data_IF_864351240749
#
_entry.id   IF_864351240749
#
_cell.length_a   1.000
_cell.length_b   1.000
_cell.length_c   1.000
_cell.angle_alpha   90.00
_cell.angle_beta   90.00
_cell.angle_gamma   90.00
#
_symmetry.space_group_name_H-M   'P 1'
#
loop_
_entity.id
_entity.type
_entity.pdbx_description
1 polymer ?
#
# COMPACT_ATOMS: atom_id res chain seq x y z
N UNK A 1 -22.20 2.86 18.43
CA UNK A 1 -21.37 2.52 16.88
C UNK A 1 -22.00 0.68 16.71
N UNK A 2 -23.02 1.06 15.52
CA UNK A 2 -23.14 -0.43 14.85
C UNK A 2 -22.10 -0.98 14.44
N UNK A 3 -21.23 -2.19 14.69
CA UNK A 3 -20.08 -2.31 13.79
C UNK A 3 -20.74 -2.73 12.17
N UNK A 4 -20.29 -2.04 11.23
CA UNK A 4 -20.79 -2.33 9.91
C UNK A 4 -19.66 -3.67 9.19
N UNK A 5 -20.40 -4.19 8.78
CA UNK A 5 -19.67 -5.95 7.99
C UNK A 5 -19.25 -5.04 6.49
N UNK A 6 -17.66 -5.40 6.25
CA UNK A 6 -17.68 -5.59 4.72
C UNK A 6 -17.53 -6.78 4.01
N UNK A 7 -18.20 -7.00 3.07
CA UNK A 7 -18.19 -8.06 1.97
C UNK A 7 -17.77 -8.08 0.74
N UNK A 8 -16.72 -8.56 0.63
CA UNK A 8 -15.77 -8.77 -0.96
C UNK A 8 -15.70 -9.80 -1.20
N UNK A 9 -16.74 -9.66 -2.83
CA UNK A 9 -16.52 -11.05 -3.19
C UNK A 9 -15.46 -10.67 -4.40
N UNK A 10 -14.51 -11.59 -4.47
CA UNK A 10 -13.79 -11.49 -5.68
C UNK A 10 -13.29 -12.78 -6.35
N UNK A 11 -12.48 -12.82 -7.53
CA UNK A 11 -12.06 -13.63 -7.98
C UNK A 11 -10.23 -13.54 -8.43
N UNK A 12 -9.64 -14.58 -8.25
CA UNK A 12 -8.09 -14.76 -8.18
C UNK A 12 -7.94 -14.61 -9.41
N UNK A 13 -7.54 -13.72 -9.84
CA UNK A 13 -6.81 -13.50 -11.50
C UNK A 13 -5.01 -13.65 -11.56
N UNK A 14 -4.07 -14.81 -10.80
CA UNK A 14 -2.70 -14.72 -10.88
C UNK A 14 -2.83 -15.63 -11.87
N UNK A 15 -1.73 -14.68 -12.79
CA UNK A 15 -0.66 -14.63 -13.86
C UNK A 15 0.80 -15.13 -13.76
N UNK A 16 1.22 -16.23 -13.50
CA UNK A 16 2.74 -16.37 -13.28
C UNK A 16 3.72 -15.25 -14.89
N UNK A 17 3.95 -14.29 -14.28
CA UNK A 17 5.10 -13.60 -15.86
C UNK A 17 6.51 -13.03 -15.18
N UNK A 18 6.75 -13.43 -13.97
CA UNK A 18 7.74 -12.78 -13.37
C UNK A 18 9.26 -13.92 -13.29
N UNK A 19 10.35 -13.80 -13.34
CA UNK A 19 11.58 -14.77 -13.34
C UNK A 19 11.65 -14.95 -11.47
N UNK A 20 11.27 -14.13 -11.15
CA UNK A 20 11.30 -14.49 -9.37
C UNK A 20 9.88 -14.15 -8.92
N UNK A 21 9.22 -15.46 -7.62
CA UNK A 21 8.12 -15.04 -7.55
C UNK A 21 8.81 -15.23 -5.67
N UNK A 22 7.99 -14.35 -4.87
CA UNK A 22 8.18 -14.47 -3.65
C UNK A 22 6.66 -15.02 -2.67
N UNK A 23 6.51 -16.09 -2.93
CA UNK A 23 4.87 -16.62 -2.49
C UNK A 23 4.86 -17.08 -1.08
N UNK A 24 3.55 -16.40 -0.38
CA UNK A 24 3.20 -16.59 1.06
C UNK A 24 2.07 -16.96 0.94
N UNK A 25 2.16 -18.72 0.86
CA UNK A 25 0.57 -19.42 1.35
C UNK A 25 -0.09 -19.12 2.19
N UNK A 26 -1.17 -20.07 2.32
CA UNK A 26 -1.96 -19.67 3.40
C UNK A 26 -1.91 -19.89 4.97
N UNK A 27 -2.26 -19.29 6.27
CA UNK A 27 -1.42 -19.16 7.52
C UNK A 27 -0.83 -18.13 7.88
N UNK A 28 0.25 -18.35 8.88
CA UNK A 28 0.75 -16.73 9.68
C UNK A 28 1.87 -16.69 9.22
N UNK A 29 2.96 -15.86 8.29
CA UNK A 29 3.76 -15.60 8.08
C UNK A 29 4.75 -14.47 9.00
N UNK A 30 5.41 -14.68 9.72
CA UNK A 30 6.35 -14.08 10.57
C UNK A 30 7.50 -14.31 10.45
N UNK A 31 8.24 -13.49 9.58
CA UNK A 31 10.11 -13.40 9.37
C UNK A 31 10.47 -12.98 10.85
N UNK A 32 11.22 -14.14 11.10
CA UNK A 32 12.53 -13.64 12.47
C UNK A 32 13.20 -13.40 11.45
N UNK A 33 13.97 -12.78 12.78
CA UNK A 33 15.54 -12.39 12.07
C UNK A 33 15.71 -10.92 10.91
N UNK A 34 14.68 -10.67 10.82
CA UNK A 34 14.52 -9.26 9.69
C UNK A 34 14.49 -8.10 10.90
N UNK A 35 15.78 -6.56 10.27
CA UNK A 35 15.33 -5.46 10.76
C UNK A 35 13.92 -4.80 10.94
N UNK A 36 13.67 -4.52 11.74
CA UNK A 36 12.38 -3.34 11.90
C UNK A 36 11.05 -4.78 11.28
N UNK A 37 11.23 -5.92 11.21
CA UNK A 37 10.35 -6.93 10.62
C UNK A 37 9.50 -6.68 9.01
N UNK A 38 10.82 -6.30 8.30
CA UNK A 38 10.43 -5.38 6.48
C UNK A 38 11.65 -6.71 5.75
N UNK A 39 10.79 -7.22 5.26
CA UNK A 39 11.12 -7.55 3.42
C UNK A 39 11.02 -6.75 2.57
N UNK A 40 12.50 -6.96 2.39
CA UNK A 40 12.88 -5.72 1.10
C UNK A 40 12.34 -6.81 -0.02
N UNK A 41 12.15 -5.78 -1.06
CA UNK A 41 11.86 -6.88 -2.23
C UNK A 41 12.71 -5.95 -3.12
N UNK A 42 13.22 -7.05 -4.38
CA UNK A 42 14.32 -6.92 -5.07
C UNK A 42 13.70 -6.63 -6.75
N UNK A 43 14.38 -5.51 -7.13
CA UNK A 43 13.51 -5.21 -8.67
C UNK A 43 13.13 -6.55 -9.37
N UNK A 44 12.22 -6.42 -10.82
CA UNK A 44 11.50 -7.84 -11.17
C UNK A 44 10.97 -8.58 -10.24
N UNK A 45 10.51 -8.94 -8.98
CA UNK A 45 9.59 -9.68 -8.48
C UNK A 45 8.24 -9.85 -8.29
N UNK A 46 7.72 -10.54 -8.22
CA UNK A 46 6.51 -11.10 -8.17
C UNK A 46 6.33 -10.98 -6.08
N UNK A 47 5.62 -10.08 -5.60
CA UNK A 47 5.08 -11.01 -4.27
C UNK A 47 3.45 -11.25 -4.06
N UNK A 48 3.70 -12.55 -4.13
CA UNK A 48 2.10 -13.21 -3.95
C UNK A 48 1.46 -13.78 -2.65
N UNK A 49 0.71 -13.00 -2.42
CA UNK A 49 -0.41 -13.68 -1.19
C UNK A 49 -1.39 -14.39 -1.46
N UNK A 50 -1.48 -15.39 -1.50
CA UNK A 50 -2.47 -16.17 -1.82
C UNK A 50 -3.37 -16.31 -0.83
N UNK A 51 -4.79 -16.43 -0.74
CA UNK A 51 -5.98 -16.59 -0.03
C UNK A 51 -5.49 -17.23 1.08
N UNK A 52 -5.81 -16.74 2.15
CA UNK A 52 -5.48 -17.17 3.30
C UNK A 52 -4.25 -16.61 3.91
N UNK A 53 -3.81 -16.27 3.18
CA UNK A 53 -2.13 -15.87 3.58
C UNK A 53 -2.40 -14.58 4.71
N UNK A 54 -1.67 -14.59 5.92
CA UNK A 54 -1.16 -13.87 6.72
C UNK A 54 0.42 -13.05 7.18
N UNK A 55 0.66 -11.93 6.68
CA UNK A 55 1.75 -11.97 7.06
C UNK A 55 2.43 -10.30 7.39
N UNK A 56 2.81 -11.24 9.07
CA UNK A 56 3.46 -9.68 10.11
C UNK A 56 4.22 -8.91 9.51
N UNK A 57 4.61 -7.93 8.67
CA UNK A 57 5.75 -7.44 8.05
C UNK A 57 5.57 -6.28 7.04
N UNK A 58 6.62 -4.99 6.81
CA UNK A 58 6.50 -4.22 6.05
C UNK A 58 6.55 -4.98 4.68
N UNK A 59 6.76 -4.78 3.69
CA UNK A 59 6.79 -5.16 2.34
C UNK A 59 7.87 -3.64 1.70
N UNK A 60 8.49 -3.05 1.43
CA UNK A 60 10.01 -2.88 1.37
C UNK A 60 10.14 -2.33 0.03
N UNK A 61 10.06 -1.69 -1.19
CA UNK A 61 10.36 -1.53 -2.52
C UNK A 61 11.20 0.07 -2.46
N UNK A 62 12.69 0.06 -1.84
CA UNK A 62 13.26 0.60 -2.42
C UNK A 62 14.70 1.00 -3.40
N UNK A 63 14.34 2.02 -4.16
CA UNK A 63 14.87 1.65 -5.26
C UNK A 63 14.90 0.75 -6.48
N UNK A 64 14.11 0.42 -6.98
CA UNK A 64 13.67 -0.99 -7.47
C UNK A 64 12.29 -0.88 -8.65
N UNK A 65 12.36 -1.74 -9.27
CA UNK A 65 11.90 -1.51 -10.74
C UNK A 65 11.04 -3.01 -11.10
N UNK A 66 9.85 -2.61 -11.55
CA UNK A 66 8.99 -3.59 -11.95
C UNK A 66 8.46 -4.70 -10.82
N UNK A 67 8.01 -4.11 -9.98
CA UNK A 67 7.73 -5.00 -8.55
C UNK A 67 6.30 -5.22 -8.81
N UNK A 68 5.71 -6.09 -8.59
CA UNK A 68 4.32 -6.70 -8.50
C UNK A 68 3.95 -7.24 -6.98
N UNK A 69 3.13 -6.65 -6.42
CA UNK A 69 2.42 -6.88 -5.21
C UNK A 69 0.80 -7.62 -5.16
N UNK A 70 0.55 -9.16 -5.30
CA UNK A 70 -0.51 -9.00 -5.46
C UNK A 70 -0.99 -10.14 -4.67
N UNK A 71 -2.38 -10.78 -4.92
CA UNK A 71 -3.21 -11.50 -4.57
C UNK A 71 -4.40 -11.25 -3.30
N UNK A 72 -4.82 -12.23 -2.57
CA UNK A 72 -5.39 -11.76 -2.01
C UNK A 72 -5.27 -12.09 -0.43
N UNK A 73 -4.29 -11.95 -0.05
CA UNK A 73 -3.94 -12.29 1.36
C UNK A 73 -3.06 -11.30 2.09
N UNK A 74 -3.25 -11.03 3.51
CA UNK A 74 -3.32 -9.67 4.34
C UNK A 74 -2.15 -9.39 4.74
N UNK A 75 -1.79 -8.34 4.81
CA UNK A 75 -1.05 -7.39 5.61
C UNK A 75 -1.55 -6.87 6.78
N UNK A 76 -0.76 -7.83 8.19
CA UNK A 76 -1.30 -7.81 9.66
C UNK A 76 -0.50 -6.99 10.82
N UNK A 77 -1.14 -5.92 10.82
CA UNK A 77 -0.09 -4.75 12.35
C UNK A 77 1.49 -4.58 11.42
N UNK A 78 1.65 -4.04 10.25
CA UNK A 78 2.80 -3.81 9.81
C UNK A 78 3.24 -2.95 10.45
N UNK A 79 4.14 -1.95 10.60
CA UNK A 79 4.75 -0.89 10.96
C UNK A 79 4.20 0.22 9.93
N UNK A 80 4.81 -0.22 8.59
CA UNK A 80 4.28 0.17 7.74
C UNK A 80 3.25 -1.19 6.56
N UNK A 81 2.56 -0.76 5.93
CA UNK A 81 2.02 -1.69 4.84
C UNK A 81 2.91 -2.28 3.85
N UNK A 82 3.29 -0.78 2.73
CA UNK A 82 3.82 -1.17 1.70
C UNK A 82 4.73 -0.10 2.05
N UNK A 83 5.73 0.03 1.63
CA UNK A 83 6.67 1.35 1.25
C UNK A 83 7.38 1.67 0.02
N UNK A 84 7.31 2.02 -0.56
CA UNK A 84 7.77 2.30 -2.40
C UNK A 84 8.52 3.77 -2.21
N UNK A 85 9.67 3.71 -2.13
CA UNK A 85 10.54 4.51 -2.55
C UNK A 85 11.97 4.74 -3.91
N UNK A 86 11.66 5.51 -4.20
CA UNK A 86 12.78 5.73 -5.36
C UNK A 86 12.72 4.90 -6.52
N UNK A 87 11.56 4.19 -6.81
CA UNK A 87 11.43 3.32 -7.52
C UNK A 87 10.57 3.43 -8.45
N UNK A 88 10.37 2.98 -9.67
CA UNK A 88 9.75 3.00 -11.28
C UNK A 88 8.93 1.69 -11.25
N UNK A 89 7.93 1.79 -11.62
CA UNK A 89 6.59 0.55 -12.42
C UNK A 89 6.42 -0.66 -10.95
N UNK A 90 5.72 0.13 -10.18
CA UNK A 90 5.02 -1.03 -8.88
C UNK A 90 3.54 -1.11 -9.42
N UNK A 91 3.16 -1.88 -9.11
CA UNK A 91 1.73 -2.74 -8.91
C UNK A 91 1.42 -3.22 -7.96
N UNK A 92 0.59 -2.97 -7.29
CA UNK A 92 -0.21 -3.23 -6.17
C UNK A 92 -1.69 -3.90 -6.67
N UNK A 93 -2.29 -5.15 -6.20
CA UNK A 93 -3.51 -5.58 -6.84
C UNK A 93 -4.21 -6.81 -5.62
N UNK A 94 -5.27 -5.91 -5.24
CA UNK A 94 -6.10 -7.30 -4.49
C UNK A 94 -5.86 -7.39 -2.64
N UNK A 95 -4.87 -7.28 -2.56
CA UNK A 95 -4.51 -7.67 -1.30
C UNK A 95 -5.03 -6.97 -0.11
N UNK A 96 -5.27 -6.73 1.30
CA UNK A 96 -5.97 -6.23 2.29
C UNK A 96 -4.38 -6.11 3.51
N UNK A 97 -4.58 -4.65 4.27
CA UNK A 97 -4.12 -4.20 4.83
C UNK A 97 -4.18 -4.11 5.97
N UNK A 98 -4.21 -4.58 7.41
CA UNK A 98 -5.10 -4.55 9.02
C UNK A 98 -4.51 -3.73 9.72
N UNK A 99 -4.47 -2.94 10.41
CA UNK A 99 -3.91 -1.64 11.09
C UNK A 99 -2.31 -1.80 11.16
N UNK A 100 -1.92 -1.18 10.37
CA UNK A 100 -0.85 -0.88 10.12
C UNK A 100 -0.58 0.30 11.45
N UNK A 101 1.00 0.37 11.92
CA UNK A 101 0.91 1.12 12.69
C UNK A 101 1.27 2.64 12.17
N UNK A 102 1.29 2.79 11.08
CA UNK A 102 1.72 4.43 10.25
C UNK A 102 0.93 3.87 8.87
N UNK A 103 1.10 4.52 7.79
CA UNK A 103 0.53 4.20 6.31
C UNK A 103 0.62 2.64 6.14
N UNK A 104 -1.12 2.91 5.44
CA UNK A 104 -0.84 1.43 4.40
C UNK A 104 -0.22 1.65 3.39
N UNK A 105 -0.40 2.34 2.51
CA UNK A 105 0.99 2.68 1.19
C UNK A 105 1.93 3.84 1.16
N UNK A 106 3.07 3.49 1.52
CA UNK A 106 3.92 5.05 1.49
C UNK A 106 4.71 5.25 0.86
N UNK A 107 4.30 6.45 -0.52
CA UNK A 107 4.85 6.76 -1.87
C UNK A 107 6.01 7.80 -1.53
N UNK A 108 7.51 7.47 -1.81
CA UNK A 108 8.23 8.51 -2.06
C UNK A 108 9.34 8.79 -2.76
N UNK A 109 9.31 9.72 -3.93
CA UNK A 109 10.09 9.86 -5.17
C UNK A 109 9.46 8.81 -6.23
N UNK A 110 8.84 8.06 -6.28
CA UNK A 110 8.69 7.03 -7.27
C UNK A 110 7.39 7.34 -8.29
N UNK A 111 7.78 7.12 -9.25
CA UNK A 111 6.60 6.85 -10.43
C UNK A 111 6.28 5.70 -10.98
N UNK A 112 5.24 5.74 -12.06
CA UNK A 112 4.51 4.87 -12.53
C UNK A 112 3.90 3.72 -11.39
N UNK A 113 3.04 4.36 -10.77
CA UNK A 113 2.82 3.22 -9.24
C UNK A 113 1.24 2.85 -9.72
N UNK A 114 0.45 1.67 -10.04
CA UNK A 114 -0.55 0.96 -9.68
C UNK A 114 -0.90 0.58 -8.98
N UNK A 115 -2.08 1.13 -8.10
CA UNK A 115 -2.43 0.27 -7.03
C UNK A 115 -4.19 0.22 -7.35
N UNK A 116 -4.73 -0.93 -7.36
CA UNK A 116 -5.56 -1.26 -7.11
C UNK A 116 -6.28 -2.19 -6.46
N UNK A 117 -7.53 -2.37 -6.57
CA UNK A 117 -8.19 -3.60 -5.82
C UNK A 117 -7.76 -3.50 -4.17
N UNK A 118 -7.27 -2.54 -3.37
CA UNK A 118 -6.34 -2.44 -2.23
C UNK A 118 -7.88 -2.28 -1.30
N UNK A 119 -7.78 -3.40 -0.21
CA UNK A 119 -8.57 -2.73 1.56
C UNK A 119 -7.26 -2.40 2.45
N UNK A 120 -7.98 -1.55 3.24
CA UNK A 120 -7.59 -0.79 4.45
C UNK A 120 -8.21 -0.83 5.30
N UNK A 121 -7.93 -1.30 6.61
CA UNK A 121 -8.67 -0.96 7.87
C UNK A 121 -7.87 -0.43 8.66
N UNK A 122 -7.89 0.54 9.03
CA UNK A 122 -6.97 1.10 10.49
C UNK A 122 -7.85 1.93 11.77
N UNK A 123 -7.46 1.93 12.80
CA UNK A 123 -8.13 2.36 13.85
C UNK A 123 -7.00 3.51 14.61
N UNK A 124 -5.59 3.37 14.51
CA UNK A 124 -4.70 3.93 14.99
C UNK A 124 -4.45 5.42 14.73
N UNK A 125 -4.16 6.10 15.46
CA UNK A 125 -3.36 7.52 15.00
C UNK A 125 -2.71 7.38 14.24
N UNK A 126 -2.22 8.37 13.41
CA UNK A 126 -1.38 7.72 12.15
C UNK A 126 -1.65 6.97 10.78
N UNK A 127 -2.68 6.38 10.89
CA UNK A 127 -2.43 5.15 9.79
C UNK A 127 -3.58 5.72 9.23
N UNK A 128 -2.65 6.46 8.17
CA UNK A 128 -3.51 6.98 6.83
C UNK A 128 -3.09 5.38 5.88
N UNK A 129 -4.12 5.92 4.70
CA UNK A 129 -4.14 4.77 3.82
C UNK A 129 -3.33 5.02 3.02
N UNK A 130 -3.13 5.62 1.63
CA UNK A 130 -2.18 6.33 0.39
C UNK A 130 -1.80 7.41 0.80
N UNK A 131 -0.26 7.49 1.07
CA UNK A 131 1.04 8.87 1.54
C UNK A 131 1.52 8.88 -0.01
N UNK A 132 1.77 9.80 -0.46
CA UNK A 132 1.97 10.45 -1.88
C UNK A 132 3.53 11.61 -1.51
N UNK A 133 4.40 11.01 -1.86
CA UNK A 133 5.34 12.32 -1.38
C UNK A 133 6.19 12.56 -2.79
N UNK A 134 6.11 13.37 -3.57
CA UNK A 134 7.09 13.41 -4.96
C UNK A 134 6.38 12.67 -6.08
N UNK A 135 5.31 12.09 -6.05
CA UNK A 135 5.23 10.50 -6.94
C UNK A 135 4.69 10.81 -8.47
N UNK A 136 4.83 10.67 -9.09
CA UNK A 136 4.33 10.74 -10.49
C UNK A 136 3.78 9.45 -11.32
N UNK A 137 2.74 9.68 -11.77
CA UNK A 137 2.40 9.11 -12.97
C UNK A 137 1.46 7.98 -11.98
N UNK A 138 0.58 8.00 -11.28
CA UNK A 138 0.13 7.50 -10.05
C UNK A 138 -1.42 6.76 -10.41
N UNK A 139 -2.08 5.58 -10.90
CA UNK A 139 -3.21 5.56 -10.71
C UNK A 139 -3.64 4.22 -9.30
N UNK A 140 -4.89 5.14 -8.63
CA UNK A 140 -5.05 4.27 -8.02
C UNK A 140 -7.06 4.05 -8.14
N UNK A 141 -7.16 2.70 -8.14
CA UNK A 141 -8.39 2.66 -8.88
C UNK A 141 -9.03 1.26 -7.98
N UNK A 142 -10.54 1.21 -7.63
CA UNK A 142 -11.22 0.29 -7.28
C UNK A 142 -10.68 -0.20 -5.77
N UNK A 143 -10.07 0.91 -4.56
CA UNK A 143 -9.43 0.99 -3.40
C UNK A 143 -10.90 0.60 -2.54
N UNK A 144 -10.53 0.32 -1.48
CA UNK A 144 -11.65 0.30 0.05
C UNK A 144 -10.67 0.67 1.16
N UNK A 145 -10.79 1.93 1.90
CA UNK A 145 -9.94 2.65 2.93
C UNK A 145 -11.32 3.20 3.86
N UNK A 146 -10.65 2.22 4.93
CA UNK A 146 -11.86 2.84 5.88
C UNK A 146 -10.58 2.86 7.32
N UNK A 147 -9.89 4.65 6.96
CA UNK A 147 -8.49 4.85 7.92
C UNK A 147 -8.84 5.53 9.12
N UNK A 148 -8.36 5.43 10.58
CA UNK A 148 -8.69 6.78 11.64
C UNK A 148 -7.83 8.16 11.32
N UNK A 149 -6.79 8.16 10.27
CA UNK A 149 -6.59 9.28 9.58
C UNK A 149 -6.85 8.88 8.15
N UNK A 150 -6.15 10.19 7.53
CA UNK A 150 -6.37 10.34 6.01
C UNK A 150 -6.23 9.13 4.81
N UNK A 151 -7.25 8.77 4.07
CA UNK A 151 -7.40 7.91 3.30
C UNK A 151 -6.55 7.92 2.10
N UNK A 152 -6.41 9.17 1.45
CA UNK A 152 -5.17 8.90 0.39
C UNK A 152 -5.03 10.86 0.96
N UNK A 153 -3.48 10.60 0.80
CA UNK A 153 -2.61 12.38 1.13
C UNK A 153 -1.83 12.22 0.10
N UNK A 154 -1.54 13.39 -0.71
CA UNK A 154 -0.53 13.83 -1.46
C UNK A 154 -0.10 15.31 -1.48
N UNK A 155 1.10 14.85 -1.16
CA UNK A 155 2.11 15.90 -0.59
C UNK A 155 3.46 16.22 -1.78
N UNK A 156 3.36 17.43 -2.08
CA UNK A 156 4.93 18.53 -2.70
C UNK A 156 5.99 17.94 -2.27
N UNK A 157 6.09 18.41 -0.96
CA UNK A 157 8.29 17.88 -0.16
C UNK A 157 7.18 17.73 0.99
N UNK A 158 8.04 16.41 1.86
CA UNK A 158 7.86 16.04 2.95
C UNK A 158 9.24 15.16 3.45
N UNK A 159 9.71 15.95 4.41
CA UNK A 159 10.86 14.76 5.06
C UNK A 159 12.05 15.51 4.12
N UNK A 160 12.64 14.35 3.77
CA UNK A 160 13.94 14.32 2.77
C UNK A 160 13.36 13.69 1.33
N UNK A 161 12.15 14.10 0.73
CA UNK A 161 11.22 14.01 -0.45
C UNK A 161 11.02 15.55 -1.08
N UNK A 162 11.48 15.83 -2.26
CA UNK A 162 11.60 17.10 -2.37
C UNK A 162 10.97 17.18 -4.10
N UNK A 163 10.13 17.83 -4.24
CA UNK A 163 9.69 17.94 -5.69
C UNK A 163 8.16 18.34 -5.28
N UNK A 164 7.46 17.32 -6.85
CA UNK A 164 5.74 17.80 -6.94
C UNK A 164 5.06 16.37 -6.89
N UNK A 165 3.87 16.14 -6.50
CA UNK A 165 3.57 15.28 -6.96
C UNK A 165 2.70 15.71 -8.71
N UNK A 166 2.65 14.61 -9.19
CA UNK A 166 2.08 14.49 -10.68
C UNK A 166 0.87 12.96 -11.22
N UNK A 167 0.51 14.02 -12.30
CA UNK A 167 -0.87 12.72 -12.60
C UNK A 167 -1.23 11.77 -11.56
N UNK A 168 -1.20 11.93 -11.02
CA UNK A 168 -2.56 11.73 -9.96
C UNK A 168 -3.81 11.33 -10.25
N UNK A 169 -3.94 9.70 -10.55
CA UNK A 169 -5.52 9.70 -10.42
C UNK A 169 -6.20 8.79 -10.10
N UNK A 170 -7.20 8.94 -9.25
CA UNK A 170 -8.04 8.38 -8.37
C UNK A 170 -9.63 8.10 -8.85
N UNK A 171 -9.76 6.72 -9.24
CA UNK A 171 -11.39 6.28 -9.54
C UNK A 171 -11.92 5.48 -8.32
N UNK A 172 -13.13 5.06 -8.75
CA UNK A 172 -13.96 3.83 -8.65
C UNK A 172 -13.80 3.00 -6.97
N UNK A 173 -14.11 4.22 -6.05
CA UNK A 173 -12.91 3.76 -4.95
C UNK A 173 -14.12 4.47 -3.71
N UNK A 174 -14.14 3.84 -2.50
CA UNK A 174 -14.79 4.57 -1.32
C UNK A 174 -13.29 4.34 0.04
N UNK A 175 -13.96 5.78 -0.09
CA UNK A 175 -13.11 6.16 1.17
C UNK A 175 -13.63 6.67 2.22
N UNK A 176 -13.32 6.14 3.20
CA UNK A 176 -14.06 6.50 4.75
C UNK A 176 -12.91 6.63 6.31
N UNK A 177 -12.81 8.15 5.94
CA UNK A 177 -12.05 8.45 7.34
C UNK A 177 -12.90 8.85 8.44
N UNK A 178 -12.55 7.76 9.15
CA UNK A 178 -13.25 7.86 10.50
C UNK A 178 -13.16 9.38 11.52
N UNK A 179 -12.33 9.87 11.15
CA UNK A 179 -11.06 11.14 11.92
C UNK A 179 -10.96 12.25 11.25
N UNK A 180 -10.41 11.94 10.08
CA UNK A 180 -9.31 12.84 9.64
C UNK A 180 -10.13 13.22 7.90
N UNK A 181 -9.11 12.99 7.07
CA UNK A 181 -9.61 13.43 5.34
C UNK A 181 -10.19 12.18 4.63
N UNK A 182 -11.19 12.29 3.86
CA UNK A 182 -11.01 11.06 2.91
C UNK A 182 -10.15 11.14 1.91
N UNK A 183 -10.02 12.63 1.39
CA UNK A 183 -8.80 13.00 0.15
C UNK A 183 -7.86 14.19 1.46
N UNK A 184 -6.72 14.70 1.62
CA UNK A 184 -5.64 15.25 1.62
C UNK A 184 -4.74 16.37 0.61
N UNK A 185 -4.85 16.73 -0.01
CA UNK A 185 -3.93 17.36 -1.13
C UNK A 185 -3.10 19.03 -0.35
N UNK A 186 -1.89 18.72 -0.43
CA UNK A 186 -1.16 19.81 0.76
C UNK A 186 -1.33 19.32 1.82
N UNK A 187 -0.94 20.49 2.59
CA UNK A 187 -1.09 20.30 4.41
C UNK A 187 0.63 19.88 4.81
N UNK A 188 1.45 19.42 3.95
CA UNK A 188 3.11 19.43 4.58
C UNK A 188 3.68 19.87 3.17
N UNK A 189 4.84 20.74 3.04
CA UNK A 189 5.45 21.09 2.23
C UNK A 189 5.56 22.17 1.94
N UNK A 190 6.22 23.14 1.19
CA UNK A 190 6.38 24.00 0.35
C UNK A 190 6.28 24.03 -1.03
N UNK A 191 5.25 24.13 -1.72
CA UNK A 191 5.41 24.37 -3.39
C UNK A 191 6.87 25.25 -3.72
#
# INVERSE_FOLDING_TARGET
>A
VIPSIHIFLETETYTESSDKVMYFGPGVHRPKDLPNTQIQIPSNTTVYLAPGAVVKAKLLIDKAENVRIVGRGILDHPIRGIEVTHSKNIWIDGITVINPDHYTVFGGESTGLTINNLKSFSCKGWSDGIDLMCCSDVLIDNVFMRNSDDCIAIYAHRWNYYGGSRNVTFQNSILWADIAHPINIGGHGNL
#
